data_IF_846287102285
#
_entry.id   IF_846287102285
#
_cell.length_a   1.000
_cell.length_b   1.000
_cell.length_c   1.000
_cell.angle_alpha   90.00
_cell.angle_beta   90.00
_cell.angle_gamma   90.00
#
_symmetry.space_group_name_H-M   'P 1'
#
loop_
_entity.id
_entity.type
_entity.pdbx_description
1 polymer ?
#
# COMPACT_ATOMS: atom_id res chain seq x y z
N UNK A 1 -7.28 21.34 2.50
CA UNK A 1 -7.75 20.39 1.16
C UNK A 1 -7.01 19.09 0.97
N UNK A 2 -8.16 18.40 0.78
CA UNK A 2 -8.29 16.79 0.96
C UNK A 2 -6.70 16.59 -0.25
N UNK A 3 -5.93 15.83 0.70
CA UNK A 3 -4.85 15.30 -0.01
C UNK A 3 -5.04 14.16 -1.15
N UNK A 4 -6.13 14.47 -2.24
CA UNK A 4 -6.20 13.39 -3.06
C UNK A 4 -6.41 14.03 -4.55
N UNK A 5 -5.83 13.45 -5.59
CA UNK A 5 -6.14 14.00 -7.13
C UNK A 5 -7.57 13.68 -7.08
N UNK A 6 -8.35 14.02 -7.82
CA UNK A 6 -9.99 13.68 -8.43
C UNK A 6 -9.83 12.44 -9.13
N UNK A 7 -8.71 12.90 -10.25
CA UNK A 7 -8.76 11.92 -11.50
C UNK A 7 -8.43 10.88 -11.19
N UNK A 8 -7.73 10.45 -9.88
CA UNK A 8 -6.83 9.26 -9.49
C UNK A 8 -8.09 8.08 -8.95
N UNK A 9 -8.89 9.08 -8.38
CA UNK A 9 -10.11 8.60 -7.06
C UNK A 9 -11.60 8.06 -8.30
N UNK A 10 -11.20 9.09 -9.24
CA UNK A 10 -12.54 8.59 -10.37
C UNK A 10 -11.51 7.04 -11.41
N UNK A 11 -10.83 7.34 -11.69
CA UNK A 11 -10.15 5.93 -12.39
C UNK A 11 -10.19 4.82 -11.41
N UNK A 12 -9.91 4.82 -9.86
CA UNK A 12 -9.95 3.68 -9.48
C UNK A 12 -11.45 3.36 -9.36
N UNK A 13 -12.24 4.23 -8.80
CA UNK A 13 -13.50 4.07 -9.13
C UNK A 13 -14.33 3.28 -9.81
N UNK A 14 -14.20 3.48 -11.54
CA UNK A 14 -14.57 3.04 -12.45
C UNK A 14 -14.56 1.50 -12.47
N UNK A 15 -12.94 1.36 -12.36
CA UNK A 15 -12.85 0.19 -12.08
C UNK A 15 -13.49 -0.83 -10.79
N UNK A 16 -13.36 -0.21 -9.58
CA UNK A 16 -13.69 -1.11 -8.81
C UNK A 16 -14.34 -2.44 -8.62
N UNK A 17 -15.82 -2.29 -9.23
CA UNK A 17 -16.60 -3.68 -9.76
C UNK A 17 -15.58 -4.90 -10.07
N UNK A 18 -14.24 -4.87 -10.38
CA UNK A 18 -13.35 -5.85 -10.66
C UNK A 18 -12.48 -6.27 -10.09
N UNK A 19 -12.50 -5.59 -8.49
CA UNK A 19 -11.06 -5.54 -7.81
C UNK A 19 -10.63 -7.02 -7.21
N UNK A 20 -12.14 -8.05 -7.52
CA UNK A 20 -11.76 -9.26 -7.07
C UNK A 20 -12.10 -10.04 -8.24
N UNK A 21 -11.79 -9.80 -9.18
CA UNK A 21 -12.09 -10.68 -10.73
C UNK A 21 -10.25 -10.63 -11.13
N UNK A 22 -9.44 -12.00 -10.81
CA UNK A 22 -8.36 -12.40 -10.58
C UNK A 22 -8.07 -12.47 -12.36
N UNK A 23 -8.72 -12.17 -12.99
CA UNK A 23 -8.30 -12.19 -14.91
C UNK A 23 -7.92 -10.60 -15.23
N UNK A 24 -8.72 -9.44 -14.09
CA UNK A 24 -8.88 -8.10 -14.44
C UNK A 24 -7.20 -7.85 -14.18
N UNK A 25 -7.62 -6.42 -14.70
CA UNK A 25 -5.99 -4.92 -14.45
C UNK A 25 -5.70 -5.12 -12.74
N UNK A 26 -6.65 -5.94 -12.11
CA UNK A 26 -6.17 -6.20 -10.72
C UNK A 26 -5.34 -7.48 -10.41
N UNK A 27 -5.46 -8.37 -11.15
CA UNK A 27 -4.73 -9.36 -11.28
C UNK A 27 -3.05 -9.62 -10.80
N UNK A 28 -2.25 -8.43 -11.19
CA UNK A 28 -0.80 -8.17 -10.64
C UNK A 28 -1.02 -8.07 -8.93
N UNK A 29 -2.04 -7.13 -8.56
CA UNK A 29 -2.34 -7.02 -6.75
C UNK A 29 -2.71 -8.19 -6.01
N UNK A 30 -3.48 -9.21 -7.04
CA UNK A 30 -3.50 -10.83 -6.16
C UNK A 30 -2.37 -11.64 -6.10
N UNK A 31 -1.67 -11.51 -7.33
CA UNK A 31 -0.25 -12.07 -7.94
C UNK A 31 0.65 -12.04 -6.56
N UNK A 32 0.91 -10.85 -5.91
CA UNK A 32 1.89 -9.61 -4.98
C UNK A 32 1.15 -10.48 -4.13
N UNK A 33 0.17 -10.16 -3.77
CA UNK A 33 -0.34 -10.17 -2.12
C UNK A 33 -0.02 -11.07 -1.17
N UNK A 34 0.41 -12.43 -0.97
CA UNK A 34 0.69 -13.15 -0.81
C UNK A 34 2.49 -13.00 -0.23
N UNK A 35 3.38 -12.09 -0.78
CA UNK A 35 4.59 -12.02 -0.74
C UNK A 35 4.89 -10.35 0.13
N UNK A 36 4.08 -9.82 -0.59
CA UNK A 36 4.03 -8.57 0.58
C UNK A 36 3.71 -9.29 2.11
N UNK A 37 2.23 -9.73 2.15
CA UNK A 37 1.82 -10.75 3.02
C UNK A 37 2.84 -10.92 4.11
N UNK A 38 3.33 -12.18 3.58
CA UNK A 38 4.66 -12.78 3.96
C UNK A 38 5.86 -11.58 4.31
N UNK A 39 5.91 -11.04 3.97
CA UNK A 39 7.12 -9.68 4.16
C UNK A 39 6.54 -8.95 5.70
N UNK A 40 5.20 -8.46 5.08
CA UNK A 40 4.89 -8.16 6.82
C UNK A 40 4.83 -8.42 7.81
N UNK A 41 4.34 -9.97 7.59
CA UNK A 41 4.13 -10.99 8.84
C UNK A 41 5.06 -10.98 9.50
N UNK A 42 6.43 -11.38 8.77
CA UNK A 42 7.49 -11.72 9.04
C UNK A 42 8.61 -10.44 9.70
N UNK A 43 8.54 -9.38 9.69
CA UNK A 43 9.42 -8.27 10.08
C UNK A 43 8.70 -7.25 11.23
N UNK A 44 7.29 -7.29 11.00
CA UNK A 44 6.16 -6.98 12.58
C UNK A 44 6.27 -8.18 13.25
N UNK A 45 7.30 -9.19 13.06
CA UNK A 45 6.67 -10.23 14.59
C UNK A 45 5.92 -11.17 14.38
N UNK A 46 5.25 -11.43 13.33
CA UNK A 46 3.47 -11.75 13.29
C UNK A 46 2.47 -10.56 13.14
N UNK A 47 1.62 -10.95 12.82
CA UNK A 47 0.48 -9.60 12.97
C UNK A 47 -1.00 -10.57 13.39
N UNK A 48 -0.96 -11.36 13.87
CA UNK A 48 -1.96 -12.16 15.24
C UNK A 48 -1.87 -10.93 16.27
N UNK A 49 -3.22 -10.87 16.54
CA UNK A 49 -3.79 -10.30 17.77
C UNK A 49 -2.70 -8.80 17.81
N UNK A 50 -2.66 -8.11 16.24
CA UNK A 50 -1.99 -6.69 16.33
C UNK A 50 -3.20 -5.42 15.66
N UNK A 51 -3.59 -4.60 16.36
CA UNK A 51 -4.51 -3.51 15.33
C UNK A 51 -3.40 -3.13 14.32
N UNK A 52 -3.85 -3.27 12.57
CA UNK A 52 -3.31 -2.93 11.57
C UNK A 52 -4.28 -2.02 10.99
N UNK A 53 -3.58 -1.06 10.32
CA UNK A 53 -4.27 -0.33 9.60
C UNK A 53 -3.58 -0.09 7.96
N UNK A 54 -4.40 -0.65 7.41
CA UNK A 54 -4.53 -0.53 5.75
C UNK A 54 -4.96 0.71 4.93
N UNK A 55 -3.58 2.14 4.75
CA UNK A 55 -4.24 3.03 4.45
C UNK A 55 -4.12 2.84 2.34
N UNK A 56 -5.09 3.55 1.86
CA UNK A 56 -5.37 3.22 0.61
C UNK A 56 -5.66 1.82 0.31
N UNK A 57 -6.73 0.89 1.37
CA UNK A 57 -7.32 -0.57 0.67
C UNK A 57 -7.72 -0.95 -0.53
N UNK A 58 -8.33 0.09 -0.98
CA UNK A 58 -9.04 -0.39 -2.13
C UNK A 58 -9.96 -1.25 -2.03
N UNK A 59 -10.22 -2.49 -2.81
CA UNK A 59 -11.29 -3.30 -2.46
C UNK A 59 -11.01 -4.32 -1.34
N UNK A 60 -9.70 -4.37 -0.82
CA UNK A 60 -9.94 -5.11 0.56
C UNK A 60 -8.68 -6.18 0.86
N UNK A 61 -7.49 -6.40 -0.63
CA UNK A 61 -6.91 -7.54 -0.56
C UNK A 61 -6.21 -7.97 0.25
N UNK A 62 -5.61 -6.83 0.50
CA UNK A 62 -4.86 -7.15 1.79
C UNK A 62 -5.09 -7.19 2.98
N UNK A 63 -6.20 -5.99 3.28
CA UNK A 63 -6.95 -6.25 4.89
C UNK A 63 -7.20 -7.05 4.94
N UNK A 64 -8.31 -8.31 4.16
CA UNK A 64 -8.81 -8.75 4.50
C UNK A 64 -7.72 -10.95 4.83
N UNK A 65 -6.67 -10.55 3.78
CA UNK A 65 -5.84 -11.41 3.77
C UNK A 65 -5.03 -11.30 5.64
N UNK A 66 -4.79 -10.31 6.00
CA UNK A 66 -4.61 -9.96 6.77
C UNK A 66 -5.24 -10.27 8.26
N UNK A 67 -6.61 -9.93 8.12
CA UNK A 67 -7.91 -10.15 8.97
C UNK A 67 -7.79 -11.95 9.10
N UNK A 68 -7.37 -12.76 7.78
CA UNK A 68 -7.34 -13.95 7.78
C UNK A 68 -6.08 -14.70 8.83
N UNK A 69 -5.01 -13.83 8.92
CA UNK A 69 -4.10 -14.12 9.68
C UNK A 69 -4.02 -13.78 11.30
N UNK A 70 -5.32 -13.43 11.51
CA UNK A 70 -6.06 -13.06 12.96
C UNK A 70 -5.75 -11.58 13.39
N UNK A 71 -5.16 -10.80 12.53
CA UNK A 71 -5.30 -9.10 12.80
C UNK A 71 -6.49 -8.83 12.84
N UNK A 72 -6.85 -7.42 13.99
CA UNK A 72 -8.13 -6.37 14.05
C UNK A 72 -7.36 -5.48 12.83
N UNK A 73 -7.96 -5.31 11.75
CA UNK A 73 -8.04 -4.81 10.89
C UNK A 73 -8.78 -3.74 10.55
N UNK A 74 -8.42 -2.31 10.81
CA UNK A 74 -8.99 -0.96 9.82
C UNK A 74 -8.60 -1.06 8.22
N UNK A 75 -9.53 -1.10 7.64
CA UNK A 75 -8.90 -0.37 5.99
C UNK A 75 -9.64 1.16 5.68
N UNK A 76 -9.02 1.78 5.41
CA UNK A 76 -9.23 2.96 4.80
C UNK A 76 -9.24 3.52 3.27
N UNK A 77 -9.87 4.18 2.51
CA UNK A 77 -9.69 4.73 1.17
C UNK A 77 -10.72 5.72 1.06
N UNK A 78 -10.66 6.55 -0.02
CA UNK A 78 -11.43 7.82 -0.32
C UNK A 78 -12.47 7.53 -1.28
N UNK A 79 -12.20 6.24 -2.02
CA UNK A 79 -12.94 6.02 -2.89
C UNK A 79 -13.97 4.88 -2.00
N UNK A 80 -15.27 5.61 -2.24
CA UNK A 80 -16.47 4.89 -1.42
C UNK A 80 -17.15 3.77 -2.54
N UNK A 81 -17.09 3.38 -3.50
CA UNK A 81 -17.01 2.50 -4.73
C UNK A 81 -16.29 1.36 -4.28
N UNK A 82 -14.63 1.94 -4.24
CA UNK A 82 -13.59 0.36 -3.83
C UNK A 82 -14.09 -0.26 -2.68
N UNK A 83 -14.58 0.99 -1.61
CA UNK A 83 -15.04 -0.19 -0.06
C UNK A 83 -16.07 -0.52 0.21
N UNK A 84 -17.57 0.13 -1.19
CA UNK A 84 -18.25 -0.85 -1.35
C UNK A 84 -17.95 -2.30 -1.92
N UNK A 85 -16.99 -2.64 -2.59
CA UNK A 85 -16.68 -3.58 -3.27
C UNK A 85 -16.29 -4.36 -2.01
N UNK A 86 -15.11 -4.17 -1.10
CA UNK A 86 -14.30 -4.54 -0.28
C UNK A 86 -15.79 -5.15 0.67
N UNK A 87 -16.71 -3.99 1.38
CA UNK A 87 -17.31 -4.21 1.90
C UNK A 87 -18.37 -5.65 1.18
N UNK A 88 -19.04 -5.55 0.06
CA UNK A 88 -19.58 -7.02 -0.48
C UNK A 88 -19.12 -7.70 -0.45
N UNK A 89 -17.76 -8.07 -0.67
CA UNK A 89 -16.74 -9.24 -0.62
C UNK A 89 -16.59 -9.92 0.64
N UNK A 90 -16.71 -9.02 1.73
CA UNK A 90 -16.37 -9.22 3.40
C UNK A 90 -17.80 -10.11 3.60
N UNK A 91 -18.92 -10.06 3.02
CA UNK A 91 -19.74 -10.90 3.23
C UNK A 91 -19.75 -11.87 3.07
N UNK A 92 -19.04 -12.06 1.01
CA UNK A 92 -18.95 -13.62 1.30
C UNK A 92 -17.93 -14.23 1.86
N UNK A 93 -16.91 -13.51 1.96
CA UNK A 93 -15.90 -14.28 2.84
C UNK A 93 -15.85 -14.32 4.54
N UNK A 94 -17.32 -13.60 4.96
CA UNK A 94 -17.39 -14.56 6.50
C UNK A 94 -15.84 -13.29 7.24
N UNK A 95 -15.13 -12.73 6.57
CA UNK A 95 -13.78 -12.16 7.78
C UNK A 95 -14.60 -10.80 8.22
N UNK A 96 -13.68 -10.11 9.19
CA UNK A 96 -14.02 -8.87 10.14
C UNK A 96 -13.19 -7.78 9.57
N UNK A 97 -13.27 -6.88 8.75
CA UNK A 97 -12.32 -5.53 8.86
C UNK A 97 -13.34 -4.56 9.05
N UNK A 98 -13.03 -3.51 9.73
CA UNK A 98 -13.49 -2.03 10.23
C UNK A 98 -13.07 -1.36 8.65
N UNK A 99 -13.98 -1.06 7.07
CA UNK A 99 -13.78 -0.04 6.31
C UNK A 99 -14.59 1.53 6.08
N UNK A 100 -13.67 2.22 6.72
CA UNK A 100 -13.99 3.40 6.64
C UNK A 100 -13.57 4.65 5.48
N UNK A 101 -14.85 5.75 5.05
CA UNK A 101 -14.20 6.58 4.29
C UNK A 101 -13.44 7.71 4.60
N UNK A 102 -12.06 7.56 4.84
CA UNK A 102 -11.92 8.78 5.46
C UNK A 102 -10.11 8.83 5.26
N UNK A 103 -9.46 9.80 4.96
CA UNK A 103 -7.95 10.01 4.30
C UNK A 103 -7.21 10.14 5.97
N UNK A 104 -5.78 9.48 5.59
CA UNK A 104 -5.23 9.16 6.45
C UNK A 104 -4.70 10.06 7.82
N UNK A 105 -4.78 11.58 7.11
CA UNK A 105 -4.59 12.51 7.85
C UNK A 105 -5.50 12.72 8.21
N UNK A 106 -7.09 13.03 8.50
CA UNK A 106 -8.31 13.24 9.53
C UNK A 106 -7.53 11.78 9.99
N UNK A 107 -7.92 10.53 10.16
CA UNK A 107 -8.00 9.33 10.90
C UNK A 107 -6.42 9.87 11.77
N UNK A 108 -5.23 10.01 11.60
CA UNK A 108 -4.20 10.31 12.25
C UNK A 108 -4.90 11.57 13.08
N UNK A 109 -5.59 12.68 13.47
CA UNK A 109 -6.01 13.74 14.28
C UNK A 109 -7.35 12.73 14.93
N UNK A 110 -7.79 11.83 14.82
CA UNK A 110 -8.94 11.22 15.30
C UNK A 110 -8.65 10.22 16.40
N UNK A 111 -7.07 9.49 16.02
CA UNK A 111 -6.93 8.01 16.86
C UNK A 111 -5.21 8.15 16.92
N UNK A 112 -4.29 9.33 17.48
CA UNK A 112 -3.38 8.88 17.27
C UNK A 112 -2.58 7.95 17.91
N UNK A 113 -1.71 6.99 17.58
CA UNK A 113 -0.91 6.13 18.52
C UNK A 113 -1.79 5.02 18.53
N UNK A 114 -2.79 4.84 17.57
CA UNK A 114 -3.67 3.50 17.70
C UNK A 114 -3.38 2.02 17.23
N UNK A 115 -2.31 2.34 16.02
CA UNK A 115 -2.03 1.01 15.77
C UNK A 115 -1.05 0.36 15.45
N UNK A 116 -0.83 -1.39 16.16
CA UNK A 116 0.54 -1.61 15.99
C UNK A 116 1.32 -1.62 14.89
N UNK A 117 0.79 -1.84 13.60
CA UNK A 117 0.98 -2.35 12.33
C UNK A 117 0.64 -0.50 11.31
N UNK A 118 1.12 0.10 10.76
CA UNK A 118 0.32 0.83 9.51
C UNK A 118 0.92 0.80 8.15
N UNK A 119 0.25 0.13 7.02
CA UNK A 119 0.05 -0.21 5.53
C UNK A 119 -0.17 0.98 4.54
N UNK A 120 0.73 1.13 3.65
CA UNK A 120 0.28 2.03 2.72
C UNK A 120 1.59 1.32 1.27
N UNK A 121 -0.08 0.56 0.50
CA UNK A 121 0.92 -0.04 -0.08
C UNK A 121 0.62 0.78 -1.44
N UNK A 122 1.24 0.48 -2.79
CA UNK A 122 0.79 1.22 -3.98
C UNK A 122 0.41 2.34 -3.91
N UNK A 123 -0.03 3.39 -3.06
CA UNK A 123 -0.88 4.59 -3.26
C UNK A 123 0.16 5.88 -3.01
N UNK A 124 1.30 6.04 -2.69
CA UNK A 124 2.04 6.98 -2.64
C UNK A 124 2.16 7.89 -4.09
N UNK A 125 2.54 7.37 -5.08
CA UNK A 125 2.61 7.80 -6.54
C UNK A 125 0.98 8.08 -7.01
N UNK A 126 -0.17 7.87 -6.42
CA UNK A 126 -1.52 8.61 -6.73
C UNK A 126 -1.80 9.67 -5.73
N UNK A 127 -0.82 10.38 -5.28
CA UNK A 127 -1.72 11.72 -4.13
C UNK A 127 -0.83 12.58 -4.58
N UNK A 128 -1.17 13.56 -4.48
CA UNK A 128 -0.57 15.04 -4.37
C UNK A 128 0.58 15.20 -3.39
N UNK A 129 0.57 14.88 -2.19
CA UNK A 129 1.78 14.86 -0.92
C UNK A 129 1.79 13.74 -0.52
N UNK A 130 2.41 12.77 -0.58
CA UNK A 130 3.19 11.55 -0.28
C UNK A 130 3.54 11.81 1.05
N UNK A 131 4.43 12.97 0.96
CA UNK A 131 5.33 13.09 2.66
C UNK A 131 3.85 13.30 3.87
N UNK A 132 2.75 14.33 3.39
CA UNK A 132 2.23 14.15 4.17
C UNK A 132 1.14 12.65 5.09
N UNK A 133 0.81 12.03 3.81
CA UNK A 133 0.80 10.12 3.80
C UNK A 133 1.62 9.52 4.88
N UNK A 134 2.72 9.52 4.74
CA UNK A 134 4.04 9.22 5.61
C UNK A 134 3.81 10.05 6.88
N UNK A 135 3.55 11.34 7.12
CA UNK A 135 3.65 11.70 8.45
C UNK A 135 1.95 11.43 8.82
N UNK A 136 1.41 11.16 8.32
CA UNK A 136 0.05 10.57 9.39
C UNK A 136 -0.15 9.09 9.49
N UNK A 137 0.69 8.20 8.72
CA UNK A 137 1.21 6.86 9.34
C UNK A 137 1.88 6.71 10.37
N UNK A 138 3.11 7.71 10.53
CA UNK A 138 3.91 7.94 11.72
C UNK A 138 3.04 8.32 13.03
N UNK A 139 2.19 9.12 12.48
CA UNK A 139 1.29 9.99 13.70
C UNK A 139 -0.20 8.47 14.18
N UNK A 140 -0.43 7.90 13.50
CA UNK A 140 -1.51 6.76 13.50
C UNK A 140 -0.74 5.51 14.64
N UNK A 141 0.79 5.13 14.23
CA UNK A 141 1.80 4.18 15.02
C UNK A 141 1.70 4.30 16.38
N UNK A 142 1.97 3.17 17.47
CA UNK A 142 2.20 3.24 18.11
C UNK A 142 3.55 3.63 18.36
N UNK A 143 4.17 4.29 19.51
CA UNK A 143 5.95 4.11 19.65
C UNK A 143 6.02 2.46 19.60
N UNK A 144 7.28 2.16 18.82
CA UNK A 144 7.64 0.76 18.40
C UNK A 144 7.12 0.40 17.03
N UNK A 145 5.65 1.32 16.96
CA UNK A 145 5.16 0.19 16.03
C UNK A 145 5.71 0.26 14.75
N UNK A 146 5.35 -0.76 14.00
CA UNK A 146 6.12 -0.60 12.63
C UNK A 146 4.98 -0.61 11.14
N UNK A 147 5.95 0.34 10.23
CA UNK A 147 5.16 1.23 8.99
C UNK A 147 5.73 0.61 7.98
N UNK A 148 4.95 -0.11 7.19
CA UNK A 148 5.19 -0.45 5.77
C UNK A 148 4.81 0.30 4.47
N UNK A 149 5.53 0.21 3.71
CA UNK A 149 5.05 1.28 2.45
C UNK A 149 5.84 0.67 0.81
N UNK A 150 5.24 0.74 0.14
CA UNK A 150 5.39 -0.04 -1.38
C UNK A 150 5.17 1.77 -2.18
N UNK A 151 5.77 1.18 -3.42
CA UNK A 151 5.61 2.13 -4.81
C UNK A 151 6.87 2.20 -5.88
N UNK A 152 6.43 2.81 -6.94
CA UNK A 152 7.60 2.37 -7.83
C UNK A 152 8.54 3.23 -7.66
N UNK A 153 9.93 3.54 -8.45
CA UNK A 153 11.11 3.77 -7.96
C UNK A 153 11.32 4.54 -9.20
N UNK A 154 11.65 6.16 -8.90
CA UNK A 154 11.83 7.07 -10.29
C UNK A 154 13.07 7.16 -10.60
N UNK A 155 13.17 5.96 -11.92
CA UNK A 155 14.37 5.85 -12.67
C UNK A 155 13.85 5.79 -13.81
N UNK A 156 14.78 5.66 -14.99
CA UNK A 156 14.70 5.42 -16.63
C UNK A 156 14.35 3.55 -16.44
N UNK A 157 14.72 2.78 -15.79
CA UNK A 157 14.39 1.79 -15.59
C UNK A 157 13.05 0.96 -15.67
N UNK A 158 12.85 1.71 -14.53
CA UNK A 158 11.32 1.73 -14.14
C UNK A 158 9.79 2.08 -15.05
N UNK A 159 10.77 3.31 -15.57
CA UNK A 159 9.84 3.40 -16.77
C UNK A 159 9.65 2.91 -17.98
N UNK A 160 10.54 2.03 -17.78
CA UNK A 160 10.75 1.32 -19.21
C UNK A 160 9.98 0.04 -19.00
N UNK A 161 9.99 -0.29 -17.99
CA UNK A 161 9.38 -1.61 -17.05
C UNK A 161 7.87 -1.10 -16.88
N UNK A 162 7.38 -0.57 -16.20
CA UNK A 162 6.26 -0.24 -15.24
C UNK A 162 5.23 0.41 -16.38
N UNK A 163 5.69 1.00 -17.07
CA UNK A 163 4.93 2.36 -18.38
C UNK A 163 4.87 1.43 -19.46
N UNK A 164 6.58 1.31 -20.46
CA UNK A 164 6.62 0.43 -21.21
C UNK A 164 6.35 -0.88 -21.45
N UNK A 165 6.77 -1.40 -20.42
CA UNK A 165 6.53 -2.79 -20.47
C UNK A 165 5.07 -3.15 -19.94
N UNK A 166 4.55 -3.00 -18.93
CA UNK A 166 3.10 -3.38 -18.25
C UNK A 166 1.78 -3.02 -19.20
N UNK A 167 2.30 -1.07 -19.40
CA UNK A 167 0.86 -1.24 -20.32
C UNK A 167 1.14 -1.10 -21.25
N UNK A 168 2.24 -0.91 -22.38
CA UNK A 168 1.81 -1.08 -23.77
C UNK A 168 2.49 -2.47 -24.52
N UNK A 169 3.22 -2.93 -23.52
CA UNK A 169 4.13 -4.29 -24.48
C UNK A 169 2.94 -5.34 -23.72
N UNK A 170 3.35 -5.82 -22.19
CA UNK A 170 2.39 -7.35 -21.98
C UNK A 170 1.04 -6.85 -21.40
N UNK A 171 0.43 -5.77 -21.81
CA UNK A 171 -1.15 -5.20 -21.73
C UNK A 171 -1.72 -5.48 -20.10
N UNK A 172 -0.46 -5.45 -18.63
CA UNK A 172 -1.12 -6.08 -17.81
C UNK A 172 -1.94 -5.07 -16.97
N UNK A 173 -1.88 -3.63 -17.20
CA UNK A 173 -2.29 -2.33 -16.82
C UNK A 173 -2.64 -1.61 -17.88
N UNK A 174 -4.04 -1.07 -17.54
CA UNK A 174 -4.48 0.26 -18.51
C UNK A 174 -3.53 1.01 -18.96
N UNK A 175 -3.55 1.83 -20.23
CA UNK A 175 -2.13 3.03 -20.73
C UNK A 175 -2.81 3.59 -19.50
N UNK A 176 -1.52 4.81 -19.10
CA UNK A 176 -1.88 6.13 -18.11
C UNK A 176 -2.26 5.55 -17.08
N UNK A 177 -2.16 4.28 -16.29
CA UNK A 177 -1.96 4.09 -14.91
C UNK A 177 -1.15 4.61 -13.99
N UNK A 178 0.50 4.75 -14.85
CA UNK A 178 1.16 5.53 -14.46
C UNK A 178 1.66 6.95 -14.85
N UNK A 179 1.72 8.04 -14.31
CA UNK A 179 2.52 9.21 -14.16
C UNK A 179 4.38 9.14 -13.87
N UNK A 180 5.01 8.85 -14.19
CA UNK A 180 6.36 8.80 -14.20
C UNK A 180 6.45 10.38 -12.82
N UNK A 181 6.24 11.21 -13.10
CA UNK A 181 6.76 12.24 -12.64
C UNK A 181 6.21 12.08 -11.26
N UNK A 182 5.61 11.29 -10.41
CA UNK A 182 4.61 10.68 -9.52
C UNK A 182 5.34 9.72 -8.85
N UNK A 183 6.08 8.90 -9.69
CA UNK A 183 7.21 7.87 -8.81
C UNK A 183 8.08 8.52 -7.99
N UNK A 184 8.03 7.55 -6.83
CA UNK A 184 9.35 8.18 -5.52
C UNK A 184 10.25 7.00 -5.70
N UNK A 185 11.73 8.17 -5.67
CA UNK A 185 13.02 7.44 -5.29
C UNK A 185 12.64 7.24 -3.83
N UNK A 186 13.38 5.75 -3.53
CA UNK A 186 13.80 5.29 -2.23
C UNK A 186 14.68 6.40 -1.46
N UNK A 187 15.40 7.18 -2.06
CA UNK A 187 16.16 8.06 -1.14
C UNK A 187 15.17 9.40 -0.51
N UNK A 188 13.84 9.52 -1.43
CA UNK A 188 13.17 10.51 -0.66
C UNK A 188 12.01 9.70 0.13
N UNK A 189 11.50 8.35 0.03
CA UNK A 189 10.35 7.99 1.18
C UNK A 189 11.32 7.78 2.61
N UNK A 190 13.01 7.49 2.46
CA UNK A 190 13.78 7.11 3.86
C UNK A 190 13.81 8.36 4.33
N UNK A 191 14.54 9.72 3.69
CA UNK A 191 14.17 11.08 3.88
C UNK A 191 12.94 11.45 4.47
N UNK A 192 11.48 11.37 4.41
CA UNK A 192 9.93 11.84 4.35
C UNK A 192 10.19 10.77 5.99
N UNK A 193 10.49 9.56 6.02
CA UNK A 193 10.44 8.54 7.16
C UNK A 193 11.00 9.21 7.87
N UNK A 194 12.42 9.10 8.04
CA UNK A 194 13.36 9.99 9.04
C UNK A 194 12.78 10.98 9.75
N UNK A 195 12.19 12.07 8.89
CA UNK A 195 11.67 13.47 9.46
C UNK A 195 10.85 13.29 10.12
N UNK A 196 10.09 12.27 10.26
CA UNK A 196 8.69 11.91 11.66
C UNK A 196 8.83 10.85 12.23
N UNK A 197 10.04 10.52 12.53
CA UNK A 197 10.25 9.38 13.71
C UNK A 197 10.12 8.00 13.09
N UNK A 198 10.13 7.49 12.06
CA UNK A 198 9.94 6.29 11.67
C UNK A 198 11.84 5.71 11.09
N UNK A 199 12.75 5.25 11.99
CA UNK A 199 13.57 4.90 11.46
C UNK A 199 13.21 3.50 10.50
N UNK A 200 14.38 3.59 8.87
CA UNK A 200 14.24 2.53 8.23
C UNK A 200 14.65 1.32 8.96
N UNK A 201 14.09 0.14 8.83
CA UNK A 201 14.65 -1.20 9.15
C UNK A 201 14.51 -1.92 8.03
N UNK A 202 14.22 -2.20 7.44
CA UNK A 202 14.29 -2.97 5.91
C UNK A 202 14.06 -2.35 4.59
N UNK A 203 14.71 -2.96 3.18
CA UNK A 203 14.08 -2.41 2.54
C UNK A 203 14.12 -3.84 1.34
N UNK A 204 12.88 -4.40 0.24
CA UNK A 204 13.66 -4.69 -0.98
C UNK A 204 12.78 -4.32 -2.52
N UNK A 205 12.90 -5.13 -3.01
CA UNK A 205 12.51 -4.85 -4.16
C UNK A 205 11.64 -5.63 -5.16
N UNK A 206 10.43 -5.74 -5.84
CA UNK A 206 9.49 -6.67 -5.95
C UNK A 206 10.08 -6.43 -7.46
N UNK A 207 9.98 -7.76 -7.83
CA UNK A 207 10.52 -8.04 -9.46
C UNK A 207 9.28 -9.08 -9.96
N UNK A 208 8.93 -8.66 -10.94
CA UNK A 208 8.55 -9.45 -12.13
C UNK A 208 9.27 -10.13 -13.23
N UNK A 209 9.58 -11.91 -13.28
CA UNK A 209 9.93 -12.63 -14.50
C UNK A 209 8.94 -12.62 -16.05
N UNK A 210 8.18 -11.89 -17.11
CA UNK A 210 8.21 -12.51 -17.80
C UNK A 210 7.94 -13.50 -18.48
N UNK A 211 9.25 -14.04 -18.38
CA UNK A 211 9.50 -15.78 -18.90
C UNK A 211 8.56 -16.61 -18.18
N UNK A 212 8.75 -16.67 -16.48
CA UNK A 212 8.32 -17.41 -15.47
C UNK A 212 6.79 -17.10 -15.14
N UNK A 213 6.44 -15.52 -15.41
CA UNK A 213 5.10 -14.96 -15.37
C UNK A 213 5.03 -14.85 -13.66
N UNK A 214 6.00 -15.19 -12.38
CA UNK A 214 6.10 -15.03 -11.17
C UNK A 214 6.88 -13.49 -11.00
N UNK A 215 5.85 -13.13 -9.65
CA UNK A 215 6.43 -12.12 -8.57
C UNK A 215 7.74 -12.38 -7.75
N UNK A 216 8.45 -11.58 -7.80
CA UNK A 216 9.84 -12.14 -6.40
C UNK A 216 10.21 -11.03 -5.26
N UNK A 217 9.86 -11.19 -4.42
CA UNK A 217 11.15 -9.94 -3.69
C UNK A 217 12.36 -10.58 -3.52
N UNK A 218 13.39 -9.26 -3.56
CA UNK A 218 14.40 -9.65 -3.65
C UNK A 218 15.32 -7.86 -3.67
N UNK A 219 17.15 -8.26 -3.86
CA UNK A 219 18.08 -7.03 -3.11
C UNK A 219 17.30 -6.04 -4.45
N UNK A 220 16.93 -5.83 -5.88
CA UNK A 220 16.53 -4.99 -6.75
C UNK A 220 15.53 -3.92 -6.58
N UNK A 221 16.71 -2.79 -5.83
CA UNK A 221 14.84 -2.00 -5.77
C UNK A 221 14.43 -0.77 -7.16
N UNK A 222 14.81 -1.55 -8.74
CA UNK A 222 14.59 -0.49 -9.20
C UNK A 222 13.81 -0.32 -10.21
N UNK A 223 12.54 -0.80 -9.70
CA UNK A 223 11.36 -0.83 -10.46
C UNK A 223 10.33 -0.78 -9.28
N UNK A 224 9.83 -1.33 -8.23
CA UNK A 224 9.23 -1.52 -7.54
C UNK A 224 9.81 -1.66 -6.25
N UNK A 225 10.02 -1.15 -5.17
CA UNK A 225 10.26 -1.49 -3.65
C UNK A 225 9.41 -1.09 -2.66
N UNK A 226 9.46 -2.15 -1.87
CA UNK A 226 8.90 -2.20 -0.06
C UNK A 226 9.76 -1.54 0.77
N UNK A 227 9.51 -0.58 1.62
CA UNK A 227 10.19 0.25 3.04
C UNK A 227 9.58 -0.31 4.28
N UNK A 228 10.20 -0.90 5.00
CA UNK A 228 9.88 -1.45 6.49
C UNK A 228 10.43 -0.13 7.29
N UNK A 229 9.86 0.48 7.94
CA UNK A 229 10.40 1.21 8.91
C UNK A 229 9.80 1.09 10.52
N UNK A 230 10.16 1.09 11.48
CA UNK A 230 10.10 1.81 13.20
C UNK A 230 9.95 2.53 13.83
N UNK A 231 8.59 3.05 14.00
CA UNK A 231 8.49 4.29 14.82
C UNK A 231 9.45 4.14 16.63
N UNK A 232 10.43 5.52 16.30
CA UNK A 232 11.09 5.41 17.36
C UNK A 232 10.17 5.57 18.84
N UNK A 233 10.74 5.21 19.78
CA UNK A 233 10.25 5.19 20.96
C UNK A 233 10.43 6.67 21.53
N UNK A 234 9.85 7.53 21.71
CA UNK A 234 10.16 8.73 22.75
C UNK A 234 11.61 8.79 23.66
N UNK A 235 12.43 8.70 23.54
CA UNK A 235 13.16 8.99 24.53
C UNK A 235 13.29 9.80 25.67
N UNK A 236 12.89 9.35 26.81
CA UNK A 236 12.16 10.27 27.90
C UNK A 236 13.35 10.52 28.88
#
# INVERSE_FOLDING_TARGET
MQNADPNELEKFSQLAHRWWDTASEFRPLHEINPLRLDWIDQLAGGVADKKVLDVGCGGGILAESLADRGATVTGIDLSEKALGVARLHLLESGKKVDYRKISAEELAVECPGEFDIVICMEMLEHVPDPASIVTACATLLKPGGHAFFSTLNRNPKSWLMAIVGAEYVLKMLPRGTHDYAKFIRPSELVRWAKSVDLSPAAMTGLSYNPLTREYRLGAGTDVNYLLHAVRTECSV
#
